data_IF_039763933341
#
_entry.id   IF_039763933341
#
_cell.length_a   1.000
_cell.length_b   1.000
_cell.length_c   1.000
_cell.angle_alpha   90.00
_cell.angle_beta   90.00
_cell.angle_gamma   90.00
#
_symmetry.space_group_name_H-M   'P 1'
#
loop_
_entity.id
_entity.type
_entity.pdbx_description
1 polymer ?
#
# COMPACT_ATOMS: atom_id res chain seq x y z
N UNK A 1 8.45 -16.85 -15.01
CA UNK A 1 6.96 -17.13 -14.73
C UNK A 1 6.70 -18.06 -13.37
N UNK A 2 7.40 -19.11 -13.66
CA UNK A 2 6.99 -20.35 -13.03
C UNK A 2 7.18 -20.10 -11.60
N UNK A 3 8.32 -19.36 -11.17
CA UNK A 3 8.41 -19.30 -9.25
C UNK A 3 7.68 -18.41 -8.73
N UNK A 4 6.93 -17.67 -9.46
CA UNK A 4 5.88 -16.93 -9.43
C UNK A 4 4.35 -17.71 -8.02
N UNK A 5 3.68 -18.46 -9.71
CA UNK A 5 2.80 -19.20 -9.06
C UNK A 5 2.97 -20.68 -7.97
N UNK A 6 4.46 -20.65 -8.04
CA UNK A 6 5.24 -21.83 -7.08
C UNK A 6 5.29 -21.11 -5.58
N UNK A 7 5.34 -19.61 -5.17
CA UNK A 7 5.58 -19.21 -4.22
C UNK A 7 3.83 -18.72 -3.41
N UNK A 8 3.32 -18.63 -4.70
CA UNK A 8 1.48 -18.07 -4.13
C UNK A 8 1.23 -19.78 -3.67
N UNK A 9 1.32 -20.96 -3.91
CA UNK A 9 1.13 -22.02 -3.66
C UNK A 9 1.54 -22.86 -2.29
N UNK A 10 3.03 -22.33 -2.29
CA UNK A 10 3.38 -22.54 -1.10
C UNK A 10 3.14 -21.73 0.08
N UNK A 11 2.38 -20.46 -0.02
CA UNK A 11 1.83 -19.34 1.09
C UNK A 11 0.61 -19.88 1.14
N UNK A 12 -0.21 -20.54 0.50
CA UNK A 12 -1.62 -20.99 0.58
C UNK A 12 -1.81 -21.80 1.37
N UNK A 13 -0.85 -22.89 0.91
CA UNK A 13 -0.75 -24.27 1.47
C UNK A 13 -0.15 -24.09 2.99
N UNK A 14 0.96 -23.20 3.42
CA UNK A 14 1.29 -23.12 4.63
C UNK A 14 0.16 -22.58 5.40
N UNK A 15 -0.65 -21.28 5.07
CA UNK A 15 -1.68 -21.07 5.56
C UNK A 15 -3.11 -22.14 5.62
N UNK A 16 -3.18 -23.09 4.85
CA UNK A 16 -4.36 -23.89 4.95
C UNK A 16 -3.52 -25.12 6.28
N UNK A 17 -2.18 -25.60 6.64
CA UNK A 17 -1.72 -26.03 7.28
C UNK A 17 -1.87 -25.67 8.26
N UNK A 18 -2.15 -24.31 8.50
CA UNK A 18 -2.15 -23.52 10.00
C UNK A 18 -3.77 -23.64 10.48
N UNK A 19 -4.62 -23.56 9.25
CA UNK A 19 -6.02 -23.28 9.88
C UNK A 19 -6.55 -24.28 10.06
N UNK A 20 -6.45 -25.22 8.94
CA UNK A 20 -6.85 -26.74 8.77
C UNK A 20 -6.55 -27.63 9.79
N UNK A 21 -5.59 -27.28 10.15
CA UNK A 21 -4.90 -29.05 10.74
C UNK A 21 -4.03 -28.40 12.03
N UNK A 22 -4.07 -27.04 12.46
CA UNK A 22 -3.43 -26.70 13.82
C UNK A 22 -4.51 -26.07 14.44
N UNK A 23 -5.17 -25.13 13.84
CA UNK A 23 -6.24 -24.26 14.65
C UNK A 23 -7.20 -25.15 14.68
N UNK A 24 -7.76 -26.23 13.90
CA UNK A 24 -8.77 -26.92 13.92
C UNK A 24 -9.27 -27.71 15.11
N UNK A 25 -7.67 -28.10 16.35
CA UNK A 25 -7.71 -28.96 17.33
C UNK A 25 -7.23 -27.77 18.58
N UNK A 26 -8.17 -28.09 20.00
CA UNK A 26 -7.38 -27.35 21.05
C UNK A 26 -5.90 -28.52 21.85
N UNK A 27 -6.30 -29.62 21.67
CA UNK A 27 -4.83 -29.81 22.34
C UNK A 27 -3.65 -29.91 21.67
N UNK A 28 -2.72 -30.28 22.08
CA UNK A 28 -1.37 -30.46 21.47
C UNK A 28 -1.17 -32.02 21.19
N UNK A 29 -1.97 -33.08 21.98
CA UNK A 29 -1.62 -34.58 21.48
C UNK A 29 -2.64 -34.54 19.97
N UNK A 30 -3.42 -33.75 20.31
CA UNK A 30 -4.47 -34.05 18.90
C UNK A 30 -3.89 -33.71 17.61
N UNK A 31 -3.43 -31.90 17.75
CA UNK A 31 -2.37 -31.54 16.56
C UNK A 31 -1.45 -32.69 16.28
N UNK A 32 -0.63 -33.01 17.53
CA UNK A 32 0.45 -34.21 16.68
C UNK A 32 -0.23 -35.35 16.25
N UNK A 33 -1.07 -35.73 16.80
CA UNK A 33 -1.91 -36.86 15.88
C UNK A 33 -2.56 -37.00 14.27
N UNK A 34 -3.01 -36.06 14.18
CA UNK A 34 -3.98 -35.35 13.23
C UNK A 34 -2.34 -34.53 11.99
N UNK A 35 -2.19 -34.94 12.00
CA UNK A 35 -0.47 -34.79 11.10
C UNK A 35 -1.10 -34.68 9.56
N UNK A 36 -0.94 -33.71 8.57
CA UNK A 36 -1.67 -33.29 7.18
C UNK A 36 -0.76 -34.82 6.54
N UNK A 37 -1.28 -35.11 5.37
CA UNK A 37 -0.96 -35.86 4.39
C UNK A 37 0.69 -35.22 3.69
N UNK A 38 1.25 -35.76 3.54
CA UNK A 38 3.05 -35.22 2.76
C UNK A 38 3.90 -34.45 3.74
N UNK A 39 3.20 -34.22 5.04
CA UNK A 39 4.54 -33.86 6.04
C UNK A 39 5.04 -35.00 6.80
N UNK A 40 6.51 -34.66 6.86
CA UNK A 40 7.06 -35.55 7.63
C UNK A 40 6.78 -35.86 9.16
N UNK A 41 6.52 -36.76 10.27
CA UNK A 41 6.53 -36.56 11.47
C UNK A 41 6.93 -35.74 12.37
N UNK A 42 8.44 -35.70 11.89
CA UNK A 42 9.32 -35.10 12.97
C UNK A 42 8.88 -33.66 12.94
N UNK A 43 8.71 -32.46 11.53
CA UNK A 43 8.73 -31.57 11.41
C UNK A 43 7.79 -31.06 12.12
N UNK A 44 6.48 -31.82 11.54
CA UNK A 44 5.04 -31.82 12.33
C UNK A 44 4.92 -31.39 13.94
N UNK A 45 5.45 -31.92 14.53
CA UNK A 45 5.87 -32.29 15.75
C UNK A 45 6.34 -31.05 16.30
N UNK A 46 7.43 -30.63 15.83
CA UNK A 46 8.37 -29.76 15.71
C UNK A 46 7.60 -28.53 15.85
N UNK A 47 6.89 -28.53 14.90
CA UNK A 47 5.90 -27.24 14.13
C UNK A 47 4.73 -26.80 15.63
N UNK A 48 4.14 -28.62 15.64
CA UNK A 48 3.41 -27.65 16.91
C UNK A 48 3.45 -27.77 18.21
N UNK A 49 5.05 -28.13 18.62
CA UNK A 49 6.05 -27.76 19.86
C UNK A 49 6.03 -26.51 19.72
N UNK A 50 7.02 -26.02 18.76
CA UNK A 50 7.55 -23.91 18.47
C UNK A 50 5.64 -22.96 18.71
N UNK A 51 4.89 -23.53 17.79
CA UNK A 51 3.41 -23.23 17.77
C UNK A 51 2.78 -22.67 19.14
N UNK A 52 3.25 -23.52 20.01
CA UNK A 52 2.27 -24.21 21.05
C UNK A 52 3.14 -23.16 22.93
N UNK A 53 4.04 -22.62 21.96
CA UNK A 53 5.42 -21.84 23.13
C UNK A 53 4.33 -20.42 23.87
N UNK A 54 4.38 -20.21 25.17
CA UNK A 54 3.40 -19.32 25.00
C UNK A 54 3.98 -17.86 24.57
N UNK A 55 5.36 -17.98 24.22
CA UNK A 55 6.01 -16.73 23.31
C UNK A 55 5.42 -16.44 22.36
N UNK A 56 5.25 -17.77 21.28
CA UNK A 56 4.32 -17.54 19.63
C UNK A 56 2.90 -17.29 20.08
N UNK A 57 2.30 -18.03 20.84
CA UNK A 57 1.08 -17.88 21.20
C UNK A 57 0.39 -16.07 21.51
N UNK A 58 1.62 -15.84 22.26
CA UNK A 58 1.55 -14.24 22.81
C UNK A 58 1.95 -13.37 20.97
N UNK A 59 2.38 -13.51 20.40
CA UNK A 59 3.07 -13.12 19.31
C UNK A 59 1.80 -13.07 18.69
N UNK A 60 1.32 -14.31 18.41
CA UNK A 60 0.08 -14.34 17.53
C UNK A 60 -1.10 -14.01 17.65
N UNK A 61 -1.88 -13.65 19.38
CA UNK A 61 -2.46 -13.07 19.67
C UNK A 61 -2.59 -11.45 19.66
N UNK A 62 -1.62 -10.62 19.79
CA UNK A 62 -0.92 -9.52 19.64
C UNK A 62 -0.92 -9.11 18.22
N UNK A 63 -0.60 -10.09 16.64
CA UNK A 63 -0.64 -9.37 15.86
C UNK A 63 -2.09 -9.64 15.44
N UNK A 64 -3.48 -10.46 15.88
CA UNK A 64 -4.60 -10.51 15.62
C UNK A 64 -5.38 -9.55 15.99
N UNK A 65 -4.76 -9.31 17.18
CA UNK A 65 -5.54 -8.01 17.82
C UNK A 65 -5.05 -6.66 17.27
N UNK A 66 -3.77 -6.08 16.53
CA UNK A 66 -3.42 -5.29 15.85
C UNK A 66 -4.14 -5.03 14.09
N UNK A 67 -4.37 -6.96 13.61
CA UNK A 67 -5.09 -6.46 12.57
C UNK A 67 -6.94 -6.36 12.56
N UNK A 68 -6.98 -6.77 13.71
CA UNK A 68 -8.83 -6.35 13.75
C UNK A 68 -8.93 -4.98 14.29
N UNK A 69 -7.67 -4.20 14.66
CA UNK A 69 -7.96 -3.16 14.75
C UNK A 69 -7.66 -2.20 13.49
N UNK A 70 -7.11 -2.59 12.61
CA UNK A 70 -7.02 -1.60 10.75
C UNK A 70 -7.89 -1.25 10.72
N UNK A 71 -8.32 -0.24 10.55
CA UNK A 71 -9.44 0.81 9.82
C UNK A 71 -9.40 1.34 8.69
N UNK A 72 -7.66 1.28 7.87
CA UNK A 72 -7.05 1.30 7.00
C UNK A 72 -6.31 0.52 5.84
N UNK A 73 -7.34 -0.43 5.36
CA UNK A 73 -6.85 -1.26 4.55
C UNK A 73 -6.41 -1.18 3.14
N UNK A 74 -5.02 -1.17 3.44
CA UNK A 74 -4.80 -1.32 1.64
C UNK A 74 -5.13 -2.12 0.68
N UNK A 75 -5.90 -1.91 -0.76
CA UNK A 75 -6.52 -2.31 -1.68
C UNK A 75 -5.44 -2.89 -2.83
N UNK A 76 -3.86 -2.38 -2.35
CA UNK A 76 -2.88 -2.47 -4.17
C UNK A 76 -2.37 -3.65 -3.78
N UNK A 77 -2.77 -4.63 -3.33
CA UNK A 77 -2.08 -6.08 -3.57
C UNK A 77 -0.63 -5.86 -3.44
N UNK A 78 -0.28 -6.34 -4.70
CA UNK A 78 1.62 -6.59 -4.47
C UNK A 78 2.38 -5.36 -5.26
N UNK A 79 2.08 -4.61 -5.67
CA UNK A 79 2.10 -3.00 -6.28
C UNK A 79 2.84 -2.40 -5.61
N UNK A 80 2.39 -2.27 -4.16
CA UNK A 80 2.10 -1.05 -3.15
C UNK A 80 1.51 0.39 -4.00
N UNK A 81 2.21 1.38 -2.97
CA UNK A 81 1.56 2.66 -3.43
C UNK A 81 2.44 2.91 -4.11
N UNK A 82 3.37 3.03 -4.18
CA UNK A 82 4.63 2.93 -4.99
C UNK A 82 4.33 2.23 -7.02
N UNK A 83 3.99 1.39 -7.12
CA UNK A 83 3.62 1.12 -9.03
C UNK A 83 1.90 1.81 -8.79
N UNK A 84 1.54 1.72 -7.74
CA UNK A 84 -0.14 2.82 -8.15
C UNK A 84 0.29 4.11 -8.75
N UNK A 85 1.18 4.73 -7.79
CA UNK A 85 1.84 5.83 -8.17
C UNK A 85 2.21 5.87 -8.99
N UNK A 86 3.35 5.18 -10.17
CA UNK A 86 3.91 4.70 -11.45
C UNK A 86 2.82 4.60 -12.17
N UNK A 87 1.92 4.24 -11.96
CA UNK A 87 0.83 3.84 -12.65
C UNK A 87 -0.10 5.60 -12.95
N UNK A 88 -0.23 6.16 -11.97
CA UNK A 88 -0.67 7.36 -11.87
C UNK A 88 -0.25 8.57 -12.91
N UNK A 89 1.35 8.25 -12.75
CA UNK A 89 2.38 9.18 -13.21
C UNK A 89 2.38 8.71 -14.86
N UNK A 90 1.88 7.73 -15.34
CA UNK A 90 2.03 7.38 -16.53
C UNK A 90 1.41 8.39 -17.92
N UNK A 91 2.05 8.95 -18.33
CA UNK A 91 1.78 10.05 -19.19
C UNK A 91 1.31 11.64 -18.25
N UNK A 92 1.67 11.62 -17.42
CA UNK A 92 1.73 12.89 -16.51
C UNK A 92 3.13 13.36 -16.19
N UNK A 93 3.46 14.38 -16.09
CA UNK A 93 4.68 15.54 -15.25
C UNK A 93 5.32 14.49 -14.16
N UNK A 94 6.13 13.83 -14.18
CA UNK A 94 6.85 13.35 -12.90
C UNK A 94 6.12 14.03 -11.33
N UNK A 95 6.23 13.74 -10.73
CA UNK A 95 5.93 14.43 -9.01
C UNK A 95 4.26 15.37 -9.45
N UNK A 96 3.49 15.10 -10.65
CA UNK A 96 1.97 16.00 -10.50
C UNK A 96 1.07 14.82 -9.96
N UNK A 97 1.42 14.26 -9.57
CA UNK A 97 -0.17 13.06 -8.76
C UNK A 97 0.44 13.56 -7.31
N UNK A 98 -0.84 13.61 -6.81
CA UNK A 98 -1.33 14.42 -5.35
C UNK A 98 -1.64 13.47 -4.46
N UNK A 99 -0.72 13.62 -3.53
CA UNK A 99 -0.99 12.36 -1.87
C UNK A 99 -2.17 11.75 -1.77
N UNK A 100 -3.99 12.80 -2.06
CA UNK A 100 -5.17 12.43 -2.21
C UNK A 100 -5.35 11.14 -3.80
N UNK A 101 -4.52 11.56 -4.51
CA UNK A 101 -5.07 10.57 -5.73
C UNK A 101 -4.14 9.21 -5.66
N UNK A 102 -3.22 9.18 -5.36
CA UNK A 102 -2.05 8.16 -4.33
C UNK A 102 -3.03 7.22 -3.51
N UNK A 103 -3.78 7.71 -1.95
CA UNK A 103 -4.01 7.09 -1.34
C UNK A 103 -5.48 6.74 -1.91
N UNK A 104 -6.79 7.43 -2.42
CA UNK A 104 -7.40 7.25 -3.36
C UNK A 104 -7.21 5.36 -4.28
N UNK A 105 -6.09 5.85 -5.07
CA UNK A 105 -5.58 4.36 -5.71
C UNK A 105 -5.18 3.50 -4.63
N UNK A 106 -4.90 3.52 -3.71
CA UNK A 106 -4.63 2.51 -2.82
C UNK A 106 -5.56 1.79 -2.12
N UNK A 107 -6.62 2.73 -1.58
CA UNK A 107 -7.66 2.24 -1.13
C UNK A 107 -9.14 2.01 -1.59
N UNK A 108 -9.10 1.95 -2.66
CA UNK A 108 -10.15 1.57 -3.95
C UNK A 108 -9.99 0.31 -4.22
N UNK A 109 -11.17 -0.43 -4.54
CA UNK A 109 -10.90 -1.77 -4.88
C UNK A 109 -10.81 -1.85 -6.45
N UNK A 110 -10.56 -2.88 -6.92
CA UNK A 110 -10.30 -3.08 -8.82
C UNK A 110 -12.13 -2.62 -9.23
N UNK A 111 -13.28 -2.75 -8.67
CA UNK A 111 -14.35 -2.49 -9.04
C UNK A 111 -14.68 -0.99 -8.80
N UNK A 112 -14.33 -0.48 -8.03
CA UNK A 112 -14.15 0.88 -7.96
C UNK A 112 -14.73 1.17 -6.65
N UNK A 113 -15.39 -0.04 -6.00
CA UNK A 113 -15.93 0.30 -4.59
C UNK A 113 -15.09 0.47 -3.47
N UNK A 114 -15.67 1.04 -2.01
CA UNK A 114 -14.57 1.43 -1.00
C UNK A 114 -14.79 0.25 0.01
N UNK A 115 -13.66 -0.19 0.59
CA UNK A 115 -13.93 -0.80 2.13
C UNK A 115 -15.12 -0.39 3.29
N UNK A 116 -15.46 -1.59 3.53
CA UNK A 116 -16.76 -0.50 4.30
C UNK A 116 -16.18 0.22 5.20
N UNK A 117 -14.72 -0.31 5.90
CA UNK A 117 -14.52 0.56 7.38
C UNK A 117 -13.57 2.15 6.78
N UNK A 118 -13.72 1.89 5.77
CA UNK A 118 -13.27 3.39 4.69
C UNK A 118 -13.96 4.06 3.92
N UNK A 119 -15.80 4.01 3.98
CA UNK A 119 -16.12 4.39 2.46
C UNK A 119 -16.86 5.51 2.89
N UNK A 120 -17.61 5.79 4.30
CA UNK A 120 -17.61 6.68 5.01
C UNK A 120 -16.56 7.94 4.50
N UNK A 121 -15.50 7.52 5.34
CA UNK A 121 -14.42 8.73 5.35
C UNK A 121 -13.64 9.03 3.47
N UNK A 122 -13.95 8.06 2.94
CA UNK A 122 -13.65 8.14 1.40
C UNK A 122 -14.37 9.14 0.32
N UNK A 123 -15.87 8.97 0.83
CA UNK A 123 -16.73 9.78 0.13
C UNK A 123 -16.68 11.17 0.86
N UNK A 124 -16.16 11.39 2.20
CA UNK A 124 -16.62 12.69 2.67
C UNK A 124 -14.55 13.63 2.27
N UNK A 125 -13.69 12.60 1.74
CA UNK A 125 -12.90 13.35 1.10
C UNK A 125 -12.98 13.32 -0.54
N UNK A 126 -13.78 12.85 -0.98
CA UNK A 126 -14.48 12.91 -2.39
C UNK A 126 -15.27 14.15 -2.41
N UNK A 127 -16.28 14.53 -0.89
CA UNK A 127 -17.18 15.55 -1.45
C UNK A 127 -16.44 16.95 -1.26
N UNK A 128 -15.06 16.92 -0.31
CA UNK A 128 -14.46 17.98 0.28
C UNK A 128 -13.76 18.15 -1.29
N UNK A 129 -12.84 17.23 -1.72
CA UNK A 129 -12.27 17.99 -3.13
C UNK A 129 -13.44 18.59 -4.34
N UNK A 130 -14.33 17.82 -4.39
CA UNK A 130 -15.51 18.85 -5.44
C UNK A 130 -15.42 19.77 -5.11
N UNK A 131 -16.09 20.38 -3.80
CA UNK A 131 -15.88 22.00 -3.31
C UNK A 131 -14.99 22.56 -3.49
N UNK A 132 -13.98 22.29 -3.05
CA UNK A 132 -12.39 22.50 -2.99
C UNK A 132 -11.34 22.13 -3.73
N UNK A 133 -11.40 22.23 -5.31
CA UNK A 133 -10.19 21.49 -5.42
C UNK A 133 -8.41 21.64 -4.93
N UNK A 134 -8.73 22.81 -4.28
CA UNK A 134 -7.35 23.42 -3.91
C UNK A 134 -6.97 22.89 -2.57
N UNK A 135 -7.80 21.89 -1.93
CA UNK A 135 -7.57 20.70 -1.01
C UNK A 135 -6.33 19.72 -1.57
N UNK A 136 -6.50 19.80 -2.38
CA UNK A 136 -5.39 18.80 -3.22
C UNK A 136 -3.59 19.19 -2.88
N UNK A 137 -3.92 20.43 -2.87
CA UNK A 137 -2.25 21.29 -3.21
C UNK A 137 -1.77 21.78 -1.86
N UNK A 138 -3.06 21.48 -0.65
CA UNK A 138 -2.28 21.92 0.87
C UNK A 138 -1.06 21.21 0.90
N UNK A 139 -0.53 21.36 1.99
CA UNK A 139 0.83 20.79 2.55
C UNK A 139 -0.13 19.35 3.32
N UNK A 140 1.14 18.53 3.37
CA UNK A 140 1.13 17.12 3.81
C UNK A 140 0.17 17.12 5.56
N UNK A 141 0.31 18.11 5.88
CA UNK A 141 -0.66 18.70 7.22
C UNK A 141 -1.78 18.99 7.11
N UNK A 142 -2.15 19.66 5.99
CA UNK A 142 -3.18 20.15 5.60
C UNK A 142 -4.05 19.73 4.58
N UNK A 143 -3.82 18.86 4.14
CA UNK A 143 -4.16 18.20 2.53
C UNK A 143 -5.78 17.08 3.11
N UNK A 144 -6.64 17.55 1.99
CA UNK A 144 -7.47 16.27 2.56
C UNK A 144 -7.18 14.90 2.87
N UNK A 145 -6.43 13.91 2.74
CA UNK A 145 -5.73 13.01 3.73
C UNK A 145 -5.84 12.98 4.94
N UNK A 146 -4.91 14.08 5.37
CA UNK A 146 -4.76 14.49 7.10
C UNK A 146 -5.74 14.88 7.44
N UNK A 147 -6.28 15.64 6.88
CA UNK A 147 -7.77 16.15 7.60
C UNK A 147 -8.89 15.20 7.76
N UNK A 148 -8.77 14.12 7.08
CA UNK A 148 -9.33 13.54 7.39
C UNK A 148 -9.32 12.01 8.30
N UNK A 149 -8.07 12.01 8.30
CA UNK A 149 -7.43 10.64 8.82
C UNK A 149 -6.09 11.31 9.92
N UNK A 150 -6.73 12.53 10.50
CA UNK A 150 -5.17 13.29 10.76
C UNK A 150 -3.70 13.28 10.52
N UNK A 151 -3.35 14.34 11.38
CA UNK A 151 -1.82 14.42 10.76
C UNK A 151 -0.61 13.71 10.72
N UNK A 152 0.27 12.95 9.52
CA UNK A 152 0.93 11.81 10.00
C UNK A 152 1.79 11.61 11.03
N UNK A 153 2.33 10.62 11.15
CA UNK A 153 3.43 10.93 12.07
C UNK A 153 4.72 10.20 11.91
N UNK A 154 5.74 10.61 12.54
CA UNK A 154 7.24 11.02 12.27
C UNK A 154 8.10 10.09 11.18
N UNK A 155 7.23 8.40 11.09
CA UNK A 155 7.63 7.48 10.46
C UNK A 155 7.71 7.24 8.68
N UNK A 156 6.30 8.02 8.61
CA UNK A 156 5.86 7.68 6.84
C UNK A 156 4.79 8.67 6.86
N UNK A 157 4.76 9.23 5.59
CA UNK A 157 3.34 9.81 5.26
C UNK A 157 2.39 9.05 4.03
N UNK A 158 1.04 9.19 4.82
CA UNK A 158 0.30 8.29 4.07
C UNK A 158 -0.16 9.29 2.59
N UNK A 159 -0.64 8.36 1.19
CA UNK A 159 -0.47 9.11 -0.11
C UNK A 159 1.07 8.80 -0.82
N UNK A 160 2.19 9.26 0.04
CA UNK A 160 3.65 8.65 -0.16
C UNK A 160 4.13 7.24 0.19
N UNK A 161 4.34 6.64 -1.15
CA UNK A 161 4.69 4.83 -0.73
C UNK A 161 6.16 5.47 -0.53
N UNK A 162 6.75 4.58 0.58
CA UNK A 162 8.54 4.37 0.72
C UNK A 162 9.05 4.97 1.61
N UNK A 163 8.91 4.42 2.65
CA UNK A 163 9.59 5.15 3.76
C UNK A 163 10.06 7.01 4.04
N UNK A 164 9.02 7.36 3.20
CA UNK A 164 8.93 8.69 3.18
C UNK A 164 8.94 9.36 4.55
N UNK A 165 9.44 9.94 5.46
CA UNK A 165 8.81 10.55 6.33
C UNK A 165 8.76 12.14 5.81
N UNK A 166 8.28 12.72 6.70
CA UNK A 166 8.10 14.27 6.48
C UNK A 166 9.69 15.10 7.03
N UNK A 167 10.40 14.66 7.33
CA UNK A 167 12.08 14.93 7.13
C UNK A 167 12.61 15.11 5.88
N UNK A 168 12.39 14.01 5.14
CA UNK A 168 12.95 13.38 3.96
C UNK A 168 12.22 14.18 2.70
N UNK A 169 10.88 14.24 2.79
CA UNK A 169 9.89 15.33 2.28
C UNK A 169 10.27 16.54 2.27
N UNK A 170 10.44 17.36 3.54
CA UNK A 170 11.00 18.71 3.66
C UNK A 170 12.72 18.97 2.99
N UNK A 171 13.71 17.90 3.55
CA UNK A 171 14.96 17.82 2.85
C UNK A 171 15.41 17.92 1.10
N UNK A 172 14.42 17.24 0.39
CA UNK A 172 14.70 16.95 -0.93
C UNK A 172 13.36 17.80 -1.23
N UNK A 173 13.05 19.03 -0.92
CA UNK A 173 11.83 19.07 -1.19
C UNK A 173 12.90 20.77 -2.50
N UNK A 174 13.73 21.41 -1.76
CA UNK A 174 14.44 22.31 -2.39
C UNK A 174 14.97 21.53 -3.74
N UNK A 175 15.69 20.37 -3.99
CA UNK A 175 16.12 19.70 -4.96
C UNK A 175 14.85 19.62 -5.89
N UNK A 176 13.45 18.99 -5.55
CA UNK A 176 12.66 18.72 -5.99
C UNK A 176 11.87 19.91 -7.24
N UNK A 177 11.98 20.74 -6.49
CA UNK A 177 11.54 22.01 -7.18
C UNK A 177 12.43 22.46 -8.31
N UNK A 178 14.07 22.52 -7.56
CA UNK A 178 14.74 22.50 -9.11
C UNK A 178 14.68 22.09 -10.20
N UNK A 179 14.26 20.17 -9.83
CA UNK A 179 14.16 19.33 -10.95
C UNK A 179 12.59 20.16 -11.83
N UNK A 180 11.74 20.41 -10.98
CA UNK A 180 10.91 20.67 -11.48
C UNK A 180 10.69 21.46 -12.65
N UNK A 181 11.37 23.10 -11.87
CA UNK A 181 11.79 23.98 -12.57
C UNK A 181 12.12 23.51 -14.25
N UNK A 182 13.25 23.23 -14.07
CA UNK A 182 14.05 22.26 -15.25
C UNK A 182 13.38 21.50 -16.19
N UNK A 183 12.42 21.02 -16.00
CA UNK A 183 11.38 19.91 -16.52
C UNK A 183 10.33 20.91 -17.19
N UNK A 184 9.73 21.79 -16.19
CA UNK A 184 8.72 22.77 -17.35
C UNK A 184 9.13 23.65 -18.19
N UNK A 185 10.48 23.97 -17.84
CA UNK A 185 11.70 25.11 -19.25
C UNK A 185 11.99 23.45 -19.95
N UNK A 186 12.31 22.36 -19.85
CA UNK A 186 12.73 21.79 -21.32
C UNK A 186 11.11 21.63 -21.75
N UNK A 187 10.10 21.08 -21.14
CA UNK A 187 8.66 20.95 -22.03
C UNK A 187 8.39 22.05 -22.65
N UNK A 188 8.25 23.29 -22.18
CA UNK A 188 8.34 24.74 -23.35
C UNK A 188 9.26 24.49 -24.38
N UNK A 189 10.42 24.40 -24.06
CA UNK A 189 11.15 24.27 -25.06
C UNK A 189 11.28 23.38 -26.36
N UNK A 190 10.87 22.15 -26.27
CA UNK A 190 10.01 20.83 -26.82
C UNK A 190 8.70 21.19 -27.37
N UNK A 191 7.94 22.43 -26.80
CA UNK A 191 6.62 22.34 -27.48
C UNK A 191 6.94 23.16 -28.36
N UNK A 192 8.15 24.30 -28.14
CA UNK A 192 8.22 25.34 -29.12
C UNK A 192 8.87 24.87 -30.38
N UNK A 193 9.55 24.12 -29.87
CA UNK A 193 10.71 23.03 -31.44
C UNK A 193 9.53 22.42 -32.28
N UNK A 194 8.59 21.59 -31.79
CA UNK A 194 7.50 21.01 -32.01
C UNK A 194 6.55 21.70 -33.33
N UNK A 195 6.43 23.20 -32.59
CA UNK A 195 5.69 24.26 -33.42
C UNK A 195 6.68 24.62 -34.26
N UNK A 196 7.38 24.87 -34.68
CA UNK A 196 8.27 25.45 -35.73
C UNK A 196 8.98 24.37 -36.96
N UNK A 197 8.83 22.88 -36.35
CA UNK A 197 8.97 21.93 -37.38
C UNK A 197 7.61 21.70 -37.85
N UNK A 198 6.91 21.84 -37.56
CA UNK A 198 5.28 21.95 -38.35
C UNK A 198 5.26 22.84 -39.15
N UNK A 199 6.05 24.20 -39.18
CA UNK A 199 5.49 25.55 -39.95
C UNK A 199 6.53 25.46 -40.73
N UNK A 200 7.84 24.76 -40.59
CA UNK A 200 9.23 24.57 -41.58
C UNK A 200 8.55 23.70 -42.74
N UNK A 201 7.55 22.67 -42.52
CA UNK A 201 7.15 21.52 -43.43
C UNK A 201 5.58 22.12 -43.72
N UNK A 202 5.42 23.26 -43.82
CA UNK A 202 4.61 23.36 -44.98
C UNK A 202 5.36 24.90 -45.98
#
# INVERSE_FOLDING_TARGET
MLDYKANMALKNWKSRLRTNNYDAYETNKERKSKRPKGVKKEDWIEFVNRLSTPEEQAKHEKGKAARSKMDIPHMTGRLGASGKKEILEKGRPKGSVKSYEIFMACHTKEDGAYPEEMKERMERMNRAIQKDPMLMDKDLDNDTVAIEYGGDGNGHVRGYNGHLNKSNLKVSAPFRRVIERERVKQAMINEVQESLEVEAND
#
